data_IF_293556931656
#
_entry.id   IF_293556931656
#
_cell.length_a   1.000
_cell.length_b   1.000
_cell.length_c   1.000
_cell.angle_alpha   90.00
_cell.angle_beta   90.00
_cell.angle_gamma   90.00
#
_symmetry.space_group_name_H-M   'P 1'
#
loop_
_entity.id
_entity.type
_entity.pdbx_description
1 polymer ?
#
# COMPACT_ATOMS: atom_id res chain seq x y z
N UNK A 1 -21.71 -30.87 66.21
CA UNK A 1 -22.71 -29.63 66.05
C UNK A 1 -21.88 -28.46 67.15
N UNK A 2 -21.44 -27.23 66.43
CA UNK A 2 -21.44 -26.28 67.26
C UNK A 2 -20.18 -25.46 67.10
N UNK A 3 -19.27 -25.44 66.17
CA UNK A 3 -18.26 -24.91 65.97
C UNK A 3 -18.16 -23.68 64.69
N UNK A 4 -19.06 -23.96 63.93
CA UNK A 4 -19.47 -23.66 62.11
C UNK A 4 -20.69 -22.04 62.53
N UNK A 5 -21.37 -21.74 63.46
CA UNK A 5 -21.98 -20.99 63.62
C UNK A 5 -21.84 -19.57 64.10
N UNK A 6 -20.75 -18.67 63.97
CA UNK A 6 -20.16 -18.16 64.22
C UNK A 6 -19.65 -16.73 63.34
N UNK A 7 -19.36 -17.62 61.87
CA UNK A 7 -18.91 -16.52 61.00
C UNK A 7 -20.07 -16.09 60.34
N UNK A 8 -20.76 -16.35 60.52
CA UNK A 8 -22.12 -15.79 59.44
C UNK A 8 -23.15 -14.75 60.79
N UNK A 9 -22.78 -14.27 61.34
CA UNK A 9 -23.32 -13.12 62.15
C UNK A 9 -23.20 -11.63 61.97
N UNK A 10 -21.65 -11.02 61.56
CA UNK A 10 -21.63 -9.63 61.42
C UNK A 10 -21.42 -8.74 60.30
N UNK A 11 -22.55 -8.76 59.37
CA UNK A 11 -22.76 -7.80 58.13
C UNK A 11 -21.43 -6.63 58.20
N UNK A 12 -20.80 -6.68 59.63
CA UNK A 12 -19.47 -5.45 59.33
C UNK A 12 -18.18 -5.68 58.82
N UNK A 13 -18.11 -7.10 58.95
CA UNK A 13 -16.93 -7.48 58.66
C UNK A 13 -16.54 -7.79 57.10
N UNK A 14 -17.62 -7.93 56.39
CA UNK A 14 -18.00 -8.01 55.19
C UNK A 14 -17.64 -7.05 54.26
N UNK A 15 -18.27 -5.74 55.15
CA UNK A 15 -18.60 -4.31 54.77
C UNK A 15 -17.24 -3.78 54.59
N UNK A 16 -16.27 -4.26 56.01
CA UNK A 16 -14.79 -3.45 56.10
C UNK A 16 -13.90 -4.05 54.81
N UNK A 17 -14.30 -5.84 54.55
CA UNK A 17 -13.46 -5.93 53.41
C UNK A 17 -13.89 -5.38 51.67
N UNK A 18 -14.61 -4.90 51.98
CA UNK A 18 -15.34 -4.71 50.11
C UNK A 18 -14.65 -3.28 49.91
N UNK A 19 -14.68 -2.43 51.09
CA UNK A 19 -14.33 -0.90 50.83
C UNK A 19 -12.46 -1.37 51.28
N UNK A 20 -11.59 -1.97 51.25
CA UNK A 20 -10.75 -2.46 51.43
C UNK A 20 -10.16 -2.20 49.80
N UNK A 21 -11.14 -3.14 48.91
CA UNK A 21 -10.92 -3.42 47.18
C UNK A 21 -10.77 -2.64 46.23
N UNK A 22 -11.95 -1.73 46.90
CA UNK A 22 -12.11 -0.50 46.03
C UNK A 22 -11.83 0.45 46.32
N UNK A 23 -11.04 0.95 47.31
CA UNK A 23 -9.51 1.60 47.59
C UNK A 23 -8.42 1.84 46.94
N UNK A 24 -8.27 0.57 46.22
CA UNK A 24 -6.79 0.08 45.57
C UNK A 24 -6.75 0.83 43.91
N UNK A 25 -7.82 1.71 43.07
CA UNK A 25 -7.89 2.13 42.13
C UNK A 25 -7.82 3.85 41.98
N UNK A 26 -6.38 4.14 42.45
CA UNK A 26 -6.07 5.59 42.20
C UNK A 26 -5.40 5.56 41.04
N UNK A 27 -6.40 6.21 39.86
CA UNK A 27 -6.23 7.01 38.86
C UNK A 27 -4.79 7.73 38.78
N UNK A 28 -3.75 6.91 38.55
CA UNK A 28 -2.73 8.22 38.15
C UNK A 28 -2.72 9.31 36.86
N UNK A 29 -3.70 10.54 37.70
CA UNK A 29 -3.79 11.37 36.22
C UNK A 29 -2.27 12.06 36.10
N UNK A 30 -1.73 11.24 35.19
CA UNK A 30 -0.75 12.58 34.22
C UNK A 30 -1.41 13.45 33.85
N UNK A 31 -0.87 14.80 34.63
CA UNK A 31 -0.99 15.79 34.02
C UNK A 31 -0.15 15.85 32.98
N UNK A 32 -0.19 16.40 32.03
CA UNK A 32 1.03 16.97 30.84
C UNK A 32 1.50 17.94 31.44
N UNK A 33 2.71 17.51 31.65
CA UNK A 33 3.64 18.42 32.17
C UNK A 33 3.81 20.17 31.46
N UNK A 34 4.28 20.80 32.15
CA UNK A 34 3.75 22.35 30.93
C UNK A 34 5.00 22.00 30.36
N UNK A 35 4.42 22.63 29.00
CA UNK A 35 4.33 22.83 27.53
C UNK A 35 5.87 23.80 27.35
N UNK A 36 7.22 23.61 27.24
CA UNK A 36 8.21 24.34 26.93
C UNK A 36 7.69 25.45 26.32
N UNK A 37 8.03 26.72 26.89
CA UNK A 37 7.31 28.34 26.05
C UNK A 37 8.47 28.18 25.30
N UNK A 38 8.79 28.08 24.20
CA UNK A 38 9.57 28.41 23.13
C UNK A 38 9.03 29.99 22.86
N UNK A 39 10.30 30.70 22.94
CA UNK A 39 10.03 32.14 22.45
C UNK A 39 9.81 32.66 21.05
N UNK A 40 9.20 33.61 20.96
CA UNK A 40 8.47 34.06 19.80
C UNK A 40 9.64 33.74 18.56
N UNK A 41 9.38 32.91 17.56
CA UNK A 41 10.34 32.44 16.13
C UNK A 41 9.96 33.61 15.48
N UNK A 42 10.67 34.57 15.26
CA UNK A 42 10.52 35.36 13.78
C UNK A 42 10.90 34.32 12.46
N UNK A 43 9.78 34.59 11.51
CA UNK A 43 10.46 33.31 10.48
C UNK A 43 10.30 34.69 9.31
N UNK A 44 11.26 34.12 8.08
CA UNK A 44 11.35 35.14 6.96
C UNK A 44 9.99 35.04 6.16
N UNK A 45 9.41 35.90 5.43
CA UNK A 45 8.42 35.92 4.29
C UNK A 45 9.22 34.72 3.04
N UNK A 46 9.78 33.87 3.29
CA UNK A 46 10.34 33.54 2.21
C UNK A 46 9.69 32.14 1.66
N UNK A 47 8.87 31.47 0.59
CA UNK A 47 8.26 30.71 0.07
C UNK A 47 8.68 29.60 -0.43
N UNK A 48 9.09 28.63 0.30
CA UNK A 48 9.81 27.42 0.07
C UNK A 48 9.06 26.13 0.75
N UNK A 49 7.69 25.65 0.54
CA UNK A 49 7.00 24.76 1.14
C UNK A 49 7.78 23.51 1.71
N UNK A 50 6.87 23.08 2.95
CA UNK A 50 7.51 21.92 3.39
C UNK A 50 6.41 20.76 3.61
N UNK A 51 6.36 19.49 4.20
CA UNK A 51 5.25 18.90 4.75
C UNK A 51 5.96 18.60 6.12
N UNK A 52 4.97 18.95 7.04
CA UNK A 52 5.40 18.60 8.38
C UNK A 52 4.64 17.87 9.07
N UNK A 53 5.00 17.12 10.34
CA UNK A 53 3.82 16.17 11.12
C UNK A 53 4.08 16.07 12.38
N UNK A 54 2.94 16.47 13.54
CA UNK A 54 3.07 16.39 14.44
C UNK A 54 1.67 15.51 14.90
N UNK A 55 2.66 14.43 15.69
CA UNK A 55 1.68 13.15 15.95
C UNK A 55 0.78 12.72 14.51
N UNK A 56 -0.04 12.47 14.53
CA UNK A 56 -1.19 11.89 13.77
C UNK A 56 -1.60 12.82 12.53
N UNK A 57 -1.01 13.99 12.71
CA UNK A 57 -1.43 14.88 11.63
C UNK A 57 0.07 15.50 10.84
N UNK A 58 -0.67 15.74 9.57
CA UNK A 58 0.48 16.06 8.22
C UNK A 58 0.00 17.20 7.95
N UNK A 59 0.87 18.67 7.30
CA UNK A 59 0.37 19.84 7.49
C UNK A 59 1.59 20.37 6.42
N UNK A 60 1.01 21.50 5.46
CA UNK A 60 2.20 21.73 4.46
C UNK A 60 2.07 23.18 5.37
N UNK A 61 3.41 23.64 5.59
CA UNK A 61 3.64 25.09 5.96
C UNK A 61 4.50 25.87 4.51
N UNK A 62 4.36 27.20 4.41
CA UNK A 62 5.00 28.02 3.55
C UNK A 62 6.46 27.82 3.66
N UNK A 63 7.00 27.56 4.98
CA UNK A 63 8.42 27.11 4.63
C UNK A 63 8.52 26.40 6.40
N UNK A 64 10.36 26.04 6.10
CA UNK A 64 10.67 24.78 7.24
C UNK A 64 10.96 26.14 8.96
N UNK A 65 10.97 27.00 8.57
CA UNK A 65 10.70 27.84 9.77
C UNK A 65 9.61 27.94 10.16
N UNK A 66 8.09 28.43 9.61
CA UNK A 66 6.89 28.26 10.31
C UNK A 66 6.22 26.62 11.07
N UNK A 67 6.56 25.86 9.65
CA UNK A 67 6.86 24.41 10.16
C UNK A 67 7.62 24.31 11.84
N UNK A 68 8.56 24.64 12.25
CA UNK A 68 9.39 23.73 13.72
C UNK A 68 8.75 25.29 14.53
N UNK A 69 8.43 26.83 14.37
CA UNK A 69 7.32 27.70 15.13
C UNK A 69 6.29 26.80 15.80
N UNK A 70 5.19 25.94 14.75
CA UNK A 70 4.23 25.50 14.84
C UNK A 70 4.30 24.14 15.59
N UNK A 71 5.85 23.73 15.83
CA UNK A 71 5.57 22.12 17.02
C UNK A 71 5.87 21.09 16.08
N UNK A 72 5.91 21.43 14.51
CA UNK A 72 5.40 20.03 13.39
C UNK A 72 7.34 20.53 13.31
N UNK A 73 7.54 18.55 13.22
CA UNK A 73 8.97 17.92 12.26
C UNK A 73 8.67 17.93 11.03
N UNK A 74 9.53 18.55 10.24
CA UNK A 74 9.75 18.88 9.24
C UNK A 74 9.65 17.23 8.76
N UNK A 75 9.02 16.61 7.48
CA UNK A 75 9.35 15.27 6.76
C UNK A 75 9.56 15.61 5.56
N UNK A 76 9.60 16.60 4.38
CA UNK A 76 10.09 16.64 3.29
C UNK A 76 10.00 17.78 2.91
N UNK A 77 10.89 18.24 1.88
CA UNK A 77 10.57 19.45 1.05
C UNK A 77 8.95 19.20 0.15
N UNK A 78 8.59 20.92 -0.17
CA UNK A 78 7.24 20.53 -0.70
C UNK A 78 5.98 20.39 0.07
N UNK A 79 4.73 20.33 -0.62
CA UNK A 79 3.50 20.26 0.16
C UNK A 79 3.29 19.20 0.70
N UNK A 80 2.54 18.61 1.74
CA UNK A 80 2.04 17.12 1.59
C UNK A 80 1.09 17.01 0.87
N UNK A 81 1.40 15.25 0.57
CA UNK A 81 0.73 14.58 -0.70
C UNK A 81 -0.35 13.52 0.15
N UNK A 82 -1.61 13.18 -0.20
CA UNK A 82 -2.21 12.07 0.32
C UNK A 82 -1.29 10.70 -0.47
N UNK A 83 -0.90 10.80 -1.16
CA UNK A 83 -0.15 9.56 -1.84
C UNK A 83 1.61 9.97 -1.39
N UNK A 84 2.02 11.08 -0.46
CA UNK A 84 3.35 11.06 -0.39
C UNK A 84 3.55 9.52 1.13
N UNK A 85 3.78 8.60 0.31
CA UNK A 85 4.27 7.49 1.19
C UNK A 85 5.96 7.93 1.21
N UNK A 86 6.51 8.54 2.58
CA UNK A 86 7.80 8.21 2.52
C UNK A 86 8.46 7.10 2.19
N UNK A 87 10.24 7.36 0.76
CA UNK A 87 10.74 6.17 0.85
C UNK A 87 10.61 5.62 2.41
N UNK A 88 10.06 4.54 2.44
CA UNK A 88 10.53 3.30 3.56
C UNK A 88 11.27 2.87 2.73
N UNK A 89 12.94 2.69 3.28
CA UNK A 89 14.18 2.40 2.88
C UNK A 89 13.54 0.88 2.91
N UNK A 90 13.02 0.11 1.69
CA UNK A 90 12.08 -1.17 1.71
C UNK A 90 13.40 -1.95 0.93
N UNK A 91 13.84 -2.65 2.23
CA UNK A 91 15.16 -3.15 1.90
C UNK A 91 14.23 -4.60 1.01
N UNK A 92 14.22 -4.32 -0.40
CA UNK A 92 13.90 -5.41 -1.32
C UNK A 92 15.30 -6.99 -1.68
N UNK A 93 14.47 -7.81 -1.54
CA UNK A 93 15.91 -8.91 -1.78
C UNK A 93 16.43 -8.66 -3.21
N UNK A 94 17.22 -9.44 -3.32
CA UNK A 94 17.88 -9.45 -5.00
C UNK A 94 17.36 -10.65 -5.86
N UNK A 95 16.05 -10.97 -4.49
CA UNK A 95 15.56 -12.03 -5.96
C UNK A 95 14.63 -11.40 -6.71
N UNK A 96 15.14 -12.41 -8.14
CA UNK A 96 14.25 -12.03 -9.63
C UNK A 96 13.45 -12.96 -10.06
N UNK A 97 12.54 -11.92 -9.77
CA UNK A 97 11.18 -12.76 -10.16
C UNK A 97 10.41 -11.43 -10.51
N UNK A 98 10.69 -11.17 -11.71
CA UNK A 98 9.62 -10.35 -12.73
C UNK A 98 8.26 -9.97 -13.23
N UNK A 99 8.15 -8.47 -12.73
CA UNK A 99 6.55 -8.23 -12.76
C UNK A 99 6.47 -6.90 -13.61
N UNK A 100 4.91 -6.76 -14.09
CA UNK A 100 4.73 -6.24 -15.00
C UNK A 100 3.73 -4.61 -14.01
N UNK A 101 4.55 -3.41 -13.95
CA UNK A 101 3.59 -2.95 -12.74
C UNK A 101 3.11 -1.18 -13.59
N UNK A 102 2.17 -0.99 -13.12
CA UNK A 102 1.36 0.08 -13.74
C UNK A 102 1.24 1.10 -12.86
N UNK A 103 1.36 2.88 -13.12
CA UNK A 103 1.54 3.70 -12.54
C UNK A 103 0.72 5.09 -13.69
N UNK A 104 -0.73 5.05 -13.55
CA UNK A 104 -1.37 5.55 -14.29
C UNK A 104 -1.16 4.73 -16.20
N UNK A 105 -1.10 5.82 -16.83
CA UNK A 105 -0.61 5.34 -18.11
C UNK A 105 0.44 4.72 -18.32
N UNK A 106 1.38 4.72 -17.52
CA UNK A 106 2.75 4.10 -17.41
C UNK A 106 2.62 2.28 -17.14
N UNK A 107 3.46 1.96 -18.16
CA UNK A 107 4.29 0.46 -17.59
C UNK A 107 5.46 -0.06 -17.94
N UNK A 108 5.55 -0.42 -17.25
CA UNK A 108 7.31 -0.74 -16.63
C UNK A 108 7.58 -2.30 -16.21
N UNK A 109 8.43 -2.76 -16.63
CA UNK A 109 8.85 -4.04 -16.12
C UNK A 109 9.52 -4.39 -14.46
N UNK A 110 9.70 -4.79 -13.91
CA UNK A 110 10.48 -4.24 -12.58
C UNK A 110 11.34 -5.78 -12.43
N UNK A 111 12.04 -6.26 -11.72
CA UNK A 111 12.87 -7.54 -11.48
C UNK A 111 12.04 -8.03 -10.60
N UNK A 112 11.55 -7.36 -9.19
CA UNK A 112 10.67 -8.24 -8.62
C UNK A 112 9.53 -7.34 -8.60
N UNK A 113 8.39 -7.66 -7.27
CA UNK A 113 7.58 -7.35 -6.97
C UNK A 113 7.49 -6.21 -5.41
N UNK A 114 9.17 -5.95 -4.99
CA UNK A 114 8.96 -5.22 -3.52
C UNK A 114 9.48 -4.10 -4.32
N UNK A 115 10.52 -4.37 -5.89
CA UNK A 115 10.82 -2.78 -6.21
C UNK A 115 9.61 -2.19 -7.27
N UNK A 116 8.61 -2.94 -8.11
CA UNK A 116 8.17 -2.05 -7.95
C UNK A 116 6.78 -1.46 -7.24
N UNK A 117 6.51 -2.12 -6.59
CA UNK A 117 5.95 -1.19 -4.85
C UNK A 117 6.77 -0.18 -4.84
N UNK A 118 8.45 -0.42 -4.29
CA UNK A 118 9.18 1.16 -3.97
C UNK A 118 8.95 2.03 -5.08
N UNK A 119 8.96 1.67 -6.35
CA UNK A 119 9.13 3.34 -7.53
C UNK A 119 7.20 3.29 -7.19
N UNK A 120 6.40 3.09 -6.60
CA UNK A 120 5.08 3.62 -6.58
C UNK A 120 4.64 3.07 -7.75
N UNK A 121 4.70 1.75 -8.22
CA UNK A 121 4.47 1.01 -9.61
C UNK A 121 3.15 0.18 -8.90
N UNK A 122 1.99 -0.49 -9.19
CA UNK A 122 1.21 -0.93 -9.27
C UNK A 122 1.18 -2.51 -10.16
N UNK A 123 1.40 -3.78 -8.93
CA UNK A 123 1.59 -4.87 -10.20
C UNK A 123 0.57 -5.35 -10.99
N UNK A 124 0.08 -5.56 -12.46
CA UNK A 124 -0.23 -5.84 -12.99
C UNK A 124 -0.53 -7.27 -13.50
N UNK A 125 0.45 -7.90 -13.55
CA UNK A 125 0.71 -8.92 -14.38
C UNK A 125 2.52 -9.39 -13.73
N UNK A 126 2.72 -11.10 -13.54
CA UNK A 126 3.85 -11.85 -14.09
C UNK A 126 4.74 -11.73 -15.19
N UNK A 127 5.42 -11.79 -14.66
CA UNK A 127 6.68 -11.32 -15.91
C UNK A 127 6.81 -10.27 -16.39
N UNK A 128 7.50 -9.82 -17.37
CA UNK A 128 7.73 -8.45 -18.15
C UNK A 128 6.60 -7.78 -18.60
N UNK A 129 6.36 -6.28 -18.51
CA UNK A 129 5.07 -6.07 -19.45
C UNK A 129 5.55 -6.47 -21.06
N UNK A 130 4.34 -7.11 -21.53
CA UNK A 130 4.37 -6.94 -22.58
C UNK A 130 3.91 -5.80 -24.08
N UNK A 131 5.20 -5.89 -24.78
CA UNK A 131 4.85 -4.71 -25.93
C UNK A 131 4.01 -4.96 -26.33
N UNK A 132 2.84 -4.54 -27.46
CA UNK A 132 1.99 -4.34 -28.17
C UNK A 132 2.43 -5.20 -29.21
N UNK A 133 4.09 -5.64 -29.64
CA UNK A 133 4.77 -6.09 -30.91
C UNK A 133 5.37 -6.85 -30.08
N UNK A 134 5.35 -7.79 -28.91
CA UNK A 134 6.55 -8.56 -28.47
C UNK A 134 6.07 -9.82 -29.45
N UNK A 135 7.10 -10.46 -29.75
CA UNK A 135 7.21 -11.96 -31.24
C UNK A 135 6.59 -12.41 -30.65
N UNK A 136 5.72 -13.17 -31.42
CA UNK A 136 4.68 -14.25 -30.63
C UNK A 136 5.81 -16.17 -30.15
N UNK A 137 5.06 -16.59 -29.29
CA UNK A 137 5.95 -17.38 -29.04
C UNK A 137 6.88 -18.36 -29.90
N UNK A 138 8.01 -19.22 -29.62
CA UNK A 138 8.66 -19.40 -30.72
C UNK A 138 7.83 -20.51 -31.45
N UNK A 139 8.76 -20.50 -33.25
CA UNK A 139 8.06 -21.53 -34.17
C UNK A 139 7.62 -22.28 -33.61
N UNK A 140 6.35 -22.22 -33.44
CA UNK A 140 5.44 -23.65 -33.29
C UNK A 140 4.89 -24.33 -34.52
N UNK A 141 5.59 -25.51 -34.68
CA UNK A 141 5.35 -26.84 -35.93
C UNK A 141 4.06 -26.98 -35.67
N UNK A 142 3.32 -26.22 -36.70
CA UNK A 142 1.74 -26.60 -37.44
C UNK A 142 2.04 -27.42 -38.25
N UNK A 143 0.88 -28.16 -37.92
CA UNK A 143 0.20 -29.72 -38.56
C UNK A 143 -0.03 -29.05 -39.82
N UNK A 144 -0.36 -29.61 -41.05
CA UNK A 144 -1.00 -28.76 -42.08
C UNK A 144 -2.50 -29.53 -42.22
N UNK A 145 -2.90 -29.93 -40.92
CA UNK A 145 -4.68 -30.07 -41.29
C UNK A 145 -5.39 -28.57 -41.19
N UNK A 146 -6.67 -28.50 -41.92
CA UNK A 146 -7.41 -27.73 -42.29
C UNK A 146 -9.31 -27.84 -41.24
N UNK A 147 -8.77 -26.76 -39.95
CA UNK A 147 -9.93 -26.21 -39.33
C UNK A 147 -10.10 -25.29 -39.07
N UNK A 148 -10.57 -24.55 -39.64
CA UNK A 148 -10.48 -22.86 -39.96
C UNK A 148 -10.82 -22.26 -38.61
N UNK A 149 -10.29 -21.42 -38.21
CA UNK A 149 -10.68 -20.48 -37.11
C UNK A 149 -10.31 -19.10 -37.47
N UNK A 150 -11.64 -18.27 -36.36
CA UNK A 150 -11.18 -16.98 -37.03
C UNK A 150 -10.70 -16.33 -35.73
N UNK A 151 -9.95 -15.50 -35.82
CA UNK A 151 -8.81 -15.28 -34.88
C UNK A 151 -9.00 -13.34 -34.70
N UNK A 152 -8.71 -12.77 -33.74
CA UNK A 152 -8.79 -11.48 -33.28
C UNK A 152 -7.11 -10.74 -33.24
N UNK A 153 -6.67 -10.24 -33.35
CA UNK A 153 -5.04 -9.53 -33.00
C UNK A 153 -5.56 -7.62 -33.51
N UNK A 154 -5.39 -6.86 -32.58
CA UNK A 154 -5.79 -5.16 -32.64
C UNK A 154 -6.83 -4.99 -33.14
N UNK A 155 -7.75 -5.56 -32.58
CA UNK A 155 -9.53 -5.15 -33.29
C UNK A 155 -9.38 -5.55 -34.96
N UNK A 156 -8.29 -6.60 -35.82
CA UNK A 156 -8.61 -6.93 -36.98
C UNK A 156 -9.23 -8.34 -36.71
N UNK A 157 -9.61 -8.55 -37.12
CA UNK A 157 -10.10 -10.41 -37.19
C UNK A 157 -9.11 -10.92 -38.89
N UNK A 158 -9.08 -12.57 -39.05
CA UNK A 158 -8.67 -12.65 -39.88
C UNK A 158 -8.56 -14.27 -39.77
N UNK A 159 -9.20 -14.86 -40.45
CA UNK A 159 -9.36 -16.42 -40.99
C UNK A 159 -7.77 -17.16 -40.88
N UNK A 160 -7.38 -18.21 -40.20
CA UNK A 160 -6.69 -19.05 -40.13
C UNK A 160 -6.68 -20.64 -40.38
N UNK A 161 -5.75 -21.20 -40.98
CA UNK A 161 -6.13 -22.47 -41.70
C UNK A 161 -6.39 -23.68 -40.58
N UNK A 162 -6.13 -23.38 -39.41
CA UNK A 162 -6.21 -24.22 -38.29
C UNK A 162 -5.65 -23.00 -36.84
N UNK A 163 -6.31 -24.12 -35.71
CA UNK A 163 -5.91 -22.52 -34.26
C UNK A 163 -4.16 -22.72 -34.15
N UNK A 164 -3.47 -24.01 -34.26
CA UNK A 164 -2.17 -23.51 -34.46
C UNK A 164 -1.72 -22.11 -34.90
N UNK A 165 -1.73 -22.18 -36.30
CA UNK A 165 -1.53 -20.90 -37.18
C UNK A 165 -1.91 -19.98 -37.00
N UNK A 166 -3.13 -19.88 -36.14
CA UNK A 166 -3.66 -18.53 -35.74
C UNK A 166 -3.13 -18.24 -34.28
N UNK A 167 -2.50 -19.34 -33.43
CA UNK A 167 -1.85 -18.96 -31.86
C UNK A 167 -0.66 -18.97 -32.45
N UNK A 168 0.25 -19.12 -33.62
CA UNK A 168 1.72 -19.01 -34.09
C UNK A 168 1.36 -17.50 -34.54
N UNK A 169 0.59 -17.07 -35.37
CA UNK A 169 0.58 -15.46 -35.62
C UNK A 169 0.15 -14.22 -34.68
N UNK A 170 -0.11 -14.97 -33.36
CA UNK A 170 -0.46 -14.11 -32.26
C UNK A 170 -2.08 -13.66 -32.43
N UNK A 171 -2.88 -14.44 -33.17
CA UNK A 171 -4.29 -14.14 -32.60
C UNK A 171 -5.00 -14.69 -32.00
N UNK A 172 -5.67 -14.31 -31.11
CA UNK A 172 -6.93 -14.84 -30.15
C UNK A 172 -8.07 -15.56 -31.13
N UNK A 173 -8.54 -16.55 -30.13
CA UNK A 173 -9.69 -17.28 -31.32
C UNK A 173 -10.65 -16.69 -30.89
N UNK A 174 -11.96 -16.55 -31.87
CA UNK A 174 -13.26 -15.31 -31.26
C UNK A 174 -13.90 -16.99 -31.62
N UNK A 175 -14.06 -17.30 -32.90
CA UNK A 175 -14.91 -18.93 -33.10
C UNK A 175 -14.20 -19.75 -33.74
N UNK A 176 -14.85 -21.12 -33.97
CA UNK A 176 -14.45 -21.72 -34.77
C UNK A 176 -15.50 -21.59 -36.10
N UNK A 177 -14.52 -21.87 -37.50
CA UNK A 177 -15.21 -21.33 -38.80
C UNK A 177 -14.37 -20.31 -39.65
N UNK A 178 -14.30 -19.68 -40.58
CA UNK A 178 -13.88 -18.43 -41.11
C UNK A 178 -14.56 -17.32 -40.42
N UNK A 179 -13.64 -16.13 -40.57
CA UNK A 179 -14.10 -15.04 -40.21
C UNK A 179 -15.53 -14.31 -41.15
N UNK A 180 -16.97 -14.10 -40.84
CA UNK A 180 -17.40 -13.99 -41.53
C UNK A 180 -19.04 -13.66 -40.94
#
# INVERSE_FOLDING_TARGET
MSLLRLFISRPSASILMVIGFLSACTVVVDEPGPAPVRPPQMCTMEFAPVCGERGNRLRTFPNACNARADGFRVLHRGECRPDFRPPLEQACTREFAPVCGERGRLRRSFPNACEARADGFRVIGSGECRRSEDPAPPQQFCTREYAPVCGQRGGRLSTFPNACEAGAAGFRIVHRGECG
#
